data_IF_209899313039
#
_entry.id   IF_209899313039
#
_cell.length_a   1.000
_cell.length_b   1.000
_cell.length_c   1.000
_cell.angle_alpha   90.00
_cell.angle_beta   90.00
_cell.angle_gamma   90.00
#
_symmetry.space_group_name_H-M   'P 1'
#
loop_
_entity.id
_entity.type
_entity.pdbx_description
1 polymer ?
#
# COMPACT_ATOMS: atom_id res chain seq x y z
N UNK A 1 13.47 -24.49 0.93
CA UNK A 1 11.88 -23.95 0.58
C UNK A 1 12.18 -23.69 -0.63
N UNK A 2 11.77 -24.30 -1.72
CA UNK A 2 11.43 -22.87 -2.95
C UNK A 2 10.85 -21.62 -2.72
N UNK A 3 12.01 -21.08 -3.47
CA UNK A 3 12.20 -19.29 -3.76
C UNK A 3 11.11 -18.74 -4.60
N UNK A 4 10.55 -18.00 -4.15
CA UNK A 4 9.27 -17.72 -4.93
C UNK A 4 9.92 -16.92 -6.70
N UNK A 5 9.33 -17.22 -7.50
CA UNK A 5 9.87 -16.80 -8.75
C UNK A 5 9.83 -14.76 -8.61
N UNK A 6 10.62 -14.53 -9.60
CA UNK A 6 10.46 -13.04 -9.59
C UNK A 6 9.10 -12.33 -10.04
N UNK A 7 8.25 -12.81 -10.95
CA UNK A 7 6.98 -12.94 -11.41
C UNK A 7 6.22 -12.58 -10.04
N UNK A 8 6.37 -14.13 -9.39
CA UNK A 8 5.18 -14.00 -8.10
C UNK A 8 5.68 -13.22 -6.88
N UNK A 9 6.97 -12.72 -7.06
CA UNK A 9 7.25 -11.73 -5.91
C UNK A 9 6.58 -10.43 -6.21
N UNK A 10 6.92 -9.82 -7.78
CA UNK A 10 6.07 -8.77 -8.19
C UNK A 10 4.75 -8.74 -8.21
N UNK A 11 3.87 -9.44 -8.45
CA UNK A 11 2.67 -9.64 -8.61
C UNK A 11 1.94 -9.60 -7.27
N UNK A 12 2.71 -10.56 -6.37
CA UNK A 12 2.41 -9.89 -4.96
C UNK A 12 2.55 -8.16 -4.14
N UNK A 13 3.57 -7.93 -4.72
CA UNK A 13 3.49 -6.62 -4.21
C UNK A 13 2.92 -5.60 -4.57
N UNK A 14 2.49 -5.74 -6.30
CA UNK A 14 1.50 -5.18 -6.65
C UNK A 14 -0.11 -5.27 -5.92
N UNK A 15 -0.60 -6.23 -5.63
CA UNK A 15 -1.43 -6.12 -4.94
C UNK A 15 -1.46 -5.73 -3.35
N UNK A 16 -0.72 -5.73 -2.87
CA UNK A 16 -0.35 -5.39 -1.79
C UNK A 16 -0.58 -3.87 -1.65
N UNK A 17 0.05 -3.07 -2.65
CA UNK A 17 -0.13 -1.78 -2.78
C UNK A 17 -1.05 -0.93 -2.80
N UNK A 18 -1.78 -1.81 -4.28
CA UNK A 18 -2.92 -1.58 -4.87
C UNK A 18 -4.35 -1.70 -3.71
N UNK A 19 -4.04 -2.73 -2.69
CA UNK A 19 -5.20 -3.16 -1.94
C UNK A 19 -4.85 -1.75 -0.51
N UNK A 20 -3.85 -1.85 -0.33
CA UNK A 20 -3.17 -0.65 0.60
C UNK A 20 -3.74 0.62 0.75
N UNK A 21 -3.43 0.83 -0.75
CA UNK A 21 -3.88 2.03 -1.32
C UNK A 21 -5.28 2.51 -1.47
N UNK A 22 -5.60 1.54 -1.80
CA UNK A 22 -7.84 1.63 -1.96
C UNK A 22 -8.18 1.83 -0.70
N UNK A 23 -7.68 0.70 0.66
CA UNK A 23 -8.24 0.66 1.46
C UNK A 23 -7.74 2.50 2.47
N UNK A 24 -7.01 3.05 2.45
CA UNK A 24 -6.09 3.98 2.93
C UNK A 24 -7.06 5.42 2.16
N UNK A 25 -7.16 5.04 0.72
CA UNK A 25 -8.16 5.93 0.32
C UNK A 25 -9.62 5.73 0.67
N UNK A 26 -10.08 4.63 0.81
CA UNK A 26 -11.75 5.02 1.66
C UNK A 26 -11.48 5.09 3.27
N UNK A 27 -10.95 5.15 3.80
CA UNK A 27 -10.67 5.30 5.33
C UNK A 27 -10.55 6.69 5.40
N UNK A 28 -9.56 7.34 4.36
CA UNK A 28 -9.37 8.61 4.10
C UNK A 28 -10.66 9.70 3.72
N UNK A 29 -11.72 8.94 2.89
CA UNK A 29 -12.78 9.37 2.46
C UNK A 29 -13.65 9.23 4.01
N UNK A 30 -13.90 8.10 4.55
CA UNK A 30 -14.61 8.41 5.74
C UNK A 30 -14.44 9.56 6.67
N UNK A 31 -13.36 9.59 6.49
CA UNK A 31 -12.61 10.43 7.74
C UNK A 31 -13.24 11.71 7.73
N UNK A 32 -13.01 12.69 5.77
CA UNK A 32 -13.07 13.68 5.66
C UNK A 32 -14.81 13.64 5.83
N UNK A 33 -15.44 12.74 4.91
CA UNK A 33 -16.65 12.70 5.12
C UNK A 33 -17.33 12.99 6.63
N UNK A 34 -17.37 11.87 7.54
CA UNK A 34 -18.01 12.60 8.84
C UNK A 34 -17.23 13.94 9.31
N UNK A 35 -15.94 14.32 9.22
CA UNK A 35 -15.78 15.75 9.61
C UNK A 35 -16.68 16.81 9.29
N UNK A 36 -16.61 16.87 7.48
CA UNK A 36 -17.61 17.64 7.03
C UNK A 36 -18.76 17.31 7.64
N UNK A 37 -19.09 16.45 8.13
CA UNK A 37 -20.70 16.73 8.83
C UNK A 37 -20.62 16.72 10.03
N UNK A 38 -19.80 17.28 10.71
CA UNK A 38 -19.77 17.83 12.20
C UNK A 38 -19.40 17.08 13.26
N UNK A 39 -18.49 16.03 13.08
CA UNK A 39 -18.34 14.80 13.36
C UNK A 39 -16.62 15.54 14.18
N UNK A 40 -16.83 15.07 15.39
CA UNK A 40 -15.26 15.02 16.48
C UNK A 40 -14.33 13.75 15.67
N UNK A 41 -13.03 14.40 15.45
CA UNK A 41 -12.16 13.70 15.24
C UNK A 41 -11.65 12.45 16.63
N UNK A 42 -12.54 11.86 17.08
CA UNK A 42 -12.15 10.92 18.10
C UNK A 42 -12.51 9.54 17.93
N UNK A 43 -12.45 8.92 19.00
CA UNK A 43 -12.53 7.18 19.58
C UNK A 43 -12.43 6.23 17.88
N UNK A 44 -13.60 5.96 17.51
CA UNK A 44 -13.57 5.24 16.40
C UNK A 44 -13.18 6.42 15.01
N UNK A 45 -13.45 7.24 14.67
CA UNK A 45 -13.13 8.06 13.81
C UNK A 45 -11.61 8.60 13.86
N UNK A 46 -10.55 9.11 14.75
CA UNK A 46 -9.41 8.79 15.07
C UNK A 46 -8.54 7.74 14.53
N UNK A 47 -9.23 6.46 15.08
CA UNK A 47 -8.44 4.92 14.80
C UNK A 47 -8.70 4.69 13.17
N UNK A 48 -9.27 5.30 12.57
CA UNK A 48 -9.85 5.77 11.05
C UNK A 48 -8.60 6.05 10.39
N UNK A 49 -8.40 7.27 10.96
CA UNK A 49 -7.23 7.86 10.72
C UNK A 49 -6.26 7.56 10.91
N UNK A 50 -5.97 7.19 11.82
CA UNK A 50 -4.07 5.93 11.70
C UNK A 50 -4.36 5.02 11.14
N UNK A 51 -5.45 4.04 10.56
CA UNK A 51 -5.42 2.85 9.68
C UNK A 51 -5.07 3.84 8.39
N UNK A 52 -5.92 4.77 8.01
CA UNK A 52 -5.40 5.21 6.69
C UNK A 52 -4.11 5.39 6.60
N UNK A 53 -3.42 6.02 7.67
CA UNK A 53 -2.08 6.49 7.60
C UNK A 53 -1.30 4.90 7.49
N UNK A 54 -1.85 4.04 8.26
CA UNK A 54 -0.53 3.06 8.12
C UNK A 54 -0.87 2.08 6.72
N UNK A 55 -2.26 2.37 6.16
CA UNK A 55 -2.48 1.93 5.12
C UNK A 55 -1.34 2.54 3.86
N UNK A 56 -1.08 3.74 3.31
CA UNK A 56 -0.94 4.39 2.65
C UNK A 56 0.69 4.11 3.36
N UNK A 57 1.35 3.98 4.32
CA UNK A 57 2.56 3.41 4.82
C UNK A 57 2.97 2.31 4.45
N UNK A 58 1.92 0.86 4.19
CA UNK A 58 2.12 0.20 3.88
C UNK A 58 2.13 -0.50 2.43
N UNK A 59 1.55 0.19 1.82
CA UNK A 59 1.79 0.54 0.06
C UNK A 59 2.91 1.55 -0.28
N UNK A 60 3.58 2.32 0.29
CA UNK A 60 4.74 3.03 0.45
C UNK A 60 5.94 1.59 0.39
N UNK A 61 5.48 1.29 1.12
CA UNK A 61 7.03 -0.09 1.71
C UNK A 61 6.92 -0.72 0.48
N UNK A 62 6.00 -1.23 0.27
CA UNK A 62 5.70 -2.54 -1.06
C UNK A 62 6.23 -2.10 -2.34
N UNK A 63 5.56 -0.71 -2.26
CA UNK A 63 6.16 0.12 -3.95
C UNK A 63 7.59 0.11 -3.89
N UNK A 64 8.32 0.54 -2.65
CA UNK A 64 9.87 0.34 -2.63
C UNK A 64 10.66 -0.60 -2.77
N UNK A 65 9.94 -1.92 -2.28
CA UNK A 65 10.28 -3.38 -3.20
C UNK A 65 10.47 -3.82 -4.09
N UNK A 66 8.77 -3.28 -4.36
CA UNK A 66 8.46 -3.51 -6.38
C UNK A 66 9.34 -2.87 -7.11
N UNK A 67 10.17 -1.77 -6.73
CA UNK A 67 11.19 -0.97 -7.30
C UNK A 67 12.46 -1.43 -7.29
N UNK A 68 12.41 -2.28 -6.27
CA UNK A 68 13.84 -2.85 -6.03
C UNK A 68 13.93 -4.19 -7.18
N UNK A 69 12.51 -4.77 -6.97
CA UNK A 69 12.31 -6.51 -8.27
C UNK A 69 12.12 -5.89 -9.51
N UNK A 70 12.10 -4.55 -9.69
CA UNK A 70 12.31 -3.42 -11.35
C UNK A 70 13.65 -3.45 -11.55
N UNK A 71 13.93 -3.31 -10.82
CA UNK A 71 15.82 -3.16 -11.40
C UNK A 71 16.34 -4.24 -11.52
N UNK A 72 16.09 -5.42 -10.39
CA UNK A 72 16.70 -6.66 -10.06
C UNK A 72 16.28 -7.62 -12.23
N UNK A 73 14.88 -7.00 -12.16
CA UNK A 73 15.03 -7.69 -13.66
C UNK A 73 15.49 -6.95 -15.10
N UNK A 74 15.78 -5.49 -14.60
CA UNK A 74 16.34 -5.01 -15.91
C UNK A 74 17.55 -5.56 -15.79
N UNK A 75 18.63 -5.16 -14.51
CA UNK A 75 20.18 -6.19 -14.44
C UNK A 75 20.18 -7.41 -14.91
N UNK A 76 18.65 -8.43 -14.68
CA UNK A 76 19.34 -9.76 -15.70
C UNK A 76 18.90 -9.77 -16.56
N UNK A 77 18.27 -8.80 -17.52
CA UNK A 77 17.80 -8.71 -18.87
C UNK A 77 19.16 -8.07 -19.60
N UNK A 78 19.66 -7.26 -18.74
CA UNK A 78 20.69 -6.69 -19.74
C UNK A 78 22.21 -7.70 -20.19
N UNK A 79 22.10 -8.95 -19.11
CA UNK A 79 23.18 -10.28 -19.49
C UNK A 79 23.04 -10.86 -20.41
N UNK A 80 22.07 -10.77 -21.32
CA UNK A 80 21.57 -11.39 -22.28
C UNK A 80 22.08 -11.26 -23.96
#
# INVERSE_FOLDING_TARGET
>A
MPQATLRQRKTFALIRVLGGLAAALYLCYVVVANVLAGARLEGALLYSALLAFAGFAYAAWYLRELSAVAREEREAGGKG
#
